data_IF_993724199441
#
_entry.id   IF_993724199441
#
_cell.length_a   1.000
_cell.length_b   1.000
_cell.length_c   1.000
_cell.angle_alpha   90.00
_cell.angle_beta   90.00
_cell.angle_gamma   90.00
#
_symmetry.space_group_name_H-M   'P 1'
#
loop_
_entity.id
_entity.type
_entity.pdbx_description
1 polymer ?
#
# COMPACT_ATOMS: atom_id res chain seq x y z
N UNK A 1 -8.25 -42.42 4.66
CA UNK A 1 -8.59 -40.97 4.27
C UNK A 1 -7.73 -40.24 3.20
N UNK A 2 -8.87 -40.67 1.95
CA UNK A 2 -8.66 -39.98 0.45
C UNK A 2 -8.57 -38.45 0.51
N UNK A 3 -7.54 -38.07 0.10
CA UNK A 3 -7.53 -36.66 0.01
C UNK A 3 -7.86 -36.60 -1.58
N UNK A 4 -9.20 -35.70 -1.99
CA UNK A 4 -9.29 -36.22 -3.86
C UNK A 4 -8.32 -34.73 -3.94
N UNK A 5 -7.83 -34.68 -5.41
CA UNK A 5 -6.72 -34.10 -5.87
C UNK A 5 -7.57 -33.08 -6.28
N UNK A 6 -7.54 -31.80 -5.72
CA UNK A 6 -8.13 -30.55 -6.80
C UNK A 6 -7.58 -30.72 -7.75
N UNK A 7 -8.50 -30.78 -8.85
CA UNK A 7 -8.28 -30.72 -10.34
C UNK A 7 -7.63 -29.64 -10.85
N UNK A 8 -6.98 -29.68 -11.48
CA UNK A 8 -5.66 -28.80 -12.56
C UNK A 8 -6.63 -28.05 -13.35
N UNK A 9 -8.12 -27.59 -12.62
CA UNK A 9 -8.13 -26.02 -13.50
C UNK A 9 -7.52 -25.22 -13.68
N UNK A 10 -7.17 -25.10 -14.85
CA UNK A 10 -6.19 -23.90 -15.50
C UNK A 10 -7.23 -22.58 -15.58
N UNK A 11 -7.15 -22.45 -14.14
CA UNK A 11 -7.68 -20.51 -14.20
C UNK A 11 -7.35 -19.73 -14.63
N UNK A 12 -7.79 -19.67 -16.54
CA UNK A 12 -7.70 -18.34 -16.99
C UNK A 12 -8.18 -17.14 -16.39
N UNK A 13 -7.74 -17.00 -15.51
CA UNK A 13 -8.13 -15.65 -14.45
C UNK A 13 -7.29 -14.58 -15.49
N UNK A 14 -7.46 -14.23 -16.71
CA UNK A 14 -7.07 -12.40 -17.07
C UNK A 14 -8.33 -12.09 -16.18
N UNK A 15 -8.40 -12.21 -14.74
CA UNK A 15 -9.34 -11.21 -14.52
C UNK A 15 -7.98 -10.07 -14.11
N UNK A 16 -8.50 -8.69 -14.54
CA UNK A 16 -7.65 -7.51 -14.07
C UNK A 16 -7.62 -7.37 -12.60
N UNK A 17 -6.73 -6.84 -12.23
CA UNK A 17 -6.31 -6.43 -10.67
C UNK A 17 -7.10 -5.14 -10.51
N UNK A 18 -8.17 -4.96 -9.97
CA UNK A 18 -8.97 -3.94 -9.66
C UNK A 18 -8.61 -3.14 -8.32
N UNK A 19 -8.03 -4.31 -7.47
CA UNK A 19 -7.92 -4.10 -5.98
C UNK A 19 -6.76 -4.35 -5.47
N UNK A 20 -6.28 -3.03 -4.50
CA UNK A 20 -5.47 -3.19 -3.89
C UNK A 20 -5.39 -3.18 -2.44
N UNK A 21 -4.75 -4.34 -1.54
CA UNK A 21 -4.58 -3.91 0.26
C UNK A 21 -3.42 -3.37 -0.05
N UNK A 22 -2.86 -2.43 1.01
CA UNK A 22 -1.79 -2.35 1.85
C UNK A 22 -1.45 -1.76 3.07
N UNK A 23 -1.35 -3.07 3.88
CA UNK A 23 -1.24 -3.60 5.39
C UNK A 23 -0.39 -2.58 6.40
N UNK A 24 0.39 -1.88 5.48
CA UNK A 24 1.53 -0.51 6.16
C UNK A 24 2.10 0.17 5.70
N UNK A 25 0.66 1.51 5.46
CA UNK A 25 1.35 2.67 5.35
C UNK A 25 1.93 3.46 6.30
N UNK A 26 3.48 4.29 5.86
CA UNK A 26 3.82 5.00 6.61
C UNK A 26 4.20 6.20 5.31
N UNK A 27 3.62 7.29 5.88
CA UNK A 27 3.97 8.80 4.91
C UNK A 27 4.52 9.76 5.49
N UNK A 28 5.72 10.60 5.34
CA UNK A 28 6.58 11.46 6.12
C UNK A 28 6.79 13.01 5.07
N UNK A 29 6.77 13.81 5.86
CA UNK A 29 7.42 15.13 5.08
C UNK A 29 9.01 15.13 5.01
N UNK A 30 9.45 14.53 6.33
CA UNK A 30 10.83 14.86 6.44
C UNK A 30 11.63 12.99 6.30
N UNK A 31 12.49 13.60 6.05
CA UNK A 31 13.64 12.18 6.25
C UNK A 31 13.55 11.78 7.89
N UNK A 32 13.80 12.62 8.72
CA UNK A 32 13.85 12.32 10.05
C UNK A 32 12.25 11.70 10.60
N UNK A 33 11.45 12.14 10.23
CA UNK A 33 10.12 11.62 10.19
C UNK A 33 9.85 10.34 10.09
N UNK A 34 10.31 10.31 8.53
CA UNK A 34 10.22 9.07 8.40
C UNK A 34 11.20 7.95 8.91
N UNK A 35 12.07 8.14 9.22
CA UNK A 35 13.15 7.47 9.98
C UNK A 35 12.37 6.60 11.37
N UNK A 36 12.23 7.94 12.25
CA UNK A 36 11.37 7.75 13.14
C UNK A 36 10.53 6.45 12.80
N UNK A 37 9.32 6.70 12.12
CA UNK A 37 8.31 5.81 12.34
C UNK A 37 8.27 4.17 11.51
N UNK A 38 9.77 4.44 10.51
CA UNK A 38 10.29 2.94 10.61
C UNK A 38 10.69 2.51 11.55
N UNK A 39 11.63 3.29 12.78
CA UNK A 39 12.15 2.44 13.95
C UNK A 39 11.23 2.21 14.41
N UNK A 40 9.65 2.72 14.49
CA UNK A 40 8.62 2.60 15.67
C UNK A 40 7.83 1.11 14.86
N UNK A 41 7.65 1.19 13.99
CA UNK A 41 7.21 0.09 13.17
C UNK A 41 8.00 -1.40 13.52
N UNK A 42 9.68 -0.98 13.30
CA UNK A 42 10.54 -2.19 13.38
C UNK A 42 10.46 -2.74 15.22
N UNK A 43 10.02 -1.47 15.90
CA UNK A 43 10.47 -1.98 17.37
C UNK A 43 8.33 -2.68 17.75
N UNK A 44 7.90 -2.88 17.25
CA UNK A 44 6.29 -3.36 17.14
C UNK A 44 5.99 -4.48 16.47
N UNK A 45 7.10 -4.51 15.17
CA UNK A 45 6.30 -5.63 14.78
C UNK A 45 7.72 -6.65 14.21
N UNK A 46 8.86 -6.42 14.90
CA UNK A 46 9.95 -6.82 14.86
C UNK A 46 10.53 -6.51 13.72
N UNK A 47 12.34 -6.56 13.68
CA UNK A 47 13.12 -6.07 12.75
C UNK A 47 13.78 -6.94 11.35
N UNK A 48 12.83 -7.77 11.66
CA UNK A 48 12.68 -9.30 10.03
C UNK A 48 11.76 -8.69 9.07
N UNK A 49 10.55 -7.69 9.63
CA UNK A 49 9.73 -7.47 8.99
C UNK A 49 9.87 -5.66 8.17
N UNK A 50 10.55 -5.30 8.72
CA UNK A 50 11.42 -4.06 8.33
C UNK A 50 11.64 -4.18 6.30
N UNK A 51 12.39 -5.40 6.00
CA UNK A 51 12.41 -5.47 4.96
C UNK A 51 11.79 -6.09 3.49
N UNK A 52 10.38 -6.93 4.70
CA UNK A 52 9.15 -6.73 3.77
C UNK A 52 8.21 -5.72 3.14
N UNK A 53 8.18 -4.57 4.35
CA UNK A 53 7.70 -3.50 4.31
C UNK A 53 8.32 -2.36 3.25
N UNK A 54 9.59 -2.72 3.06
CA UNK A 54 10.10 -1.33 2.50
C UNK A 54 9.77 -1.77 0.60
N UNK A 55 9.53 -3.63 1.08
CA UNK A 55 9.34 -3.29 -0.55
C UNK A 55 8.07 -3.93 -1.14
N UNK A 56 7.24 -4.25 -0.82
CA UNK A 56 5.96 -4.40 -0.95
C UNK A 56 5.01 -3.37 -0.42
N UNK A 57 5.19 -2.24 0.43
CA UNK A 57 4.00 -1.09 1.16
C UNK A 57 4.20 0.32 0.74
N UNK A 58 3.48 0.87 1.29
CA UNK A 58 3.53 2.41 0.79
C UNK A 58 4.20 3.40 2.19
N UNK A 59 5.16 2.96 1.71
CA UNK A 59 6.33 3.75 2.90
C UNK A 59 7.45 4.61 2.14
N UNK A 60 7.51 6.16 2.31
CA UNK A 60 7.99 6.96 2.15
C UNK A 60 7.52 8.23 2.28
N UNK A 61 8.07 9.44 1.37
CA UNK A 61 7.98 10.79 1.21
C UNK A 61 6.51 10.72 0.51
N UNK A 62 5.63 11.92 0.20
CA UNK A 62 4.64 12.36 -0.59
C UNK A 62 5.04 11.61 -2.37
N UNK A 63 6.00 12.27 -2.62
CA UNK A 63 6.68 12.19 -3.86
C UNK A 63 6.89 10.06 -4.18
N UNK A 64 7.03 9.34 -3.32
CA UNK A 64 7.76 8.48 -3.40
C UNK A 64 6.17 7.25 -3.01
N UNK A 65 5.30 8.10 -2.33
CA UNK A 65 3.91 7.50 -2.27
C UNK A 65 3.02 7.56 -4.21
N UNK A 66 3.24 8.80 -4.17
CA UNK A 66 1.97 8.94 -5.27
C UNK A 66 3.08 8.47 -6.53
N UNK A 67 4.14 8.67 -6.82
CA UNK A 67 4.64 7.03 -7.87
C UNK A 67 4.64 5.88 -8.01
N UNK A 68 4.63 5.41 -6.40
CA UNK A 68 3.55 3.47 -6.29
C UNK A 68 2.69 3.67 -6.36
N UNK A 69 1.97 4.46 -6.09
CA UNK A 69 0.08 4.26 -6.29
C UNK A 69 -0.07 4.56 -7.89
N UNK A 70 0.58 5.76 -8.30
CA UNK A 70 0.47 5.87 -9.98
C UNK A 70 0.62 4.38 -10.73
N UNK A 71 1.84 3.42 -10.13
CA UNK A 71 2.25 2.12 -10.53
C UNK A 71 1.22 1.23 -10.69
N UNK A 72 0.37 1.62 -9.48
CA UNK A 72 -0.86 0.41 -9.51
C UNK A 72 -1.44 1.16 -10.11
N UNK A 73 -2.34 2.25 -10.41
CA UNK A 73 -3.30 2.17 -11.21
C UNK A 73 -2.81 2.15 -12.85
N UNK A 74 -1.66 2.35 -13.22
CA UNK A 74 -1.11 2.15 -14.26
C UNK A 74 -1.34 0.74 -14.76
N UNK A 75 -1.43 -0.57 -13.98
CA UNK A 75 -1.77 -1.74 -13.79
C UNK A 75 -3.44 -1.99 -13.82
N UNK A 76 -4.22 -0.78 -13.23
CA UNK A 76 -5.53 -1.08 -13.44
C UNK A 76 -6.29 -0.95 -11.76
N UNK A 77 -5.49 -0.97 -10.85
CA UNK A 77 -6.06 -0.66 -9.69
C UNK A 77 -6.76 0.63 -8.81
N UNK A 78 -8.10 0.28 -8.97
CA UNK A 78 -8.83 1.44 -8.48
C UNK A 78 -9.25 1.68 -7.49
N UNK A 79 -9.29 0.78 -6.96
CA UNK A 79 -9.25 0.77 -5.05
C UNK A 79 -8.57 0.33 -4.20
N UNK A 80 -8.04 1.08 -3.02
CA UNK A 80 -6.98 0.93 -2.31
C UNK A 80 -7.66 0.59 -0.57
N UNK A 81 -7.04 -0.16 -0.27
CA UNK A 81 -7.50 -0.58 1.05
C UNK A 81 -6.40 -0.42 1.63
N UNK A 82 -6.60 1.08 3.03
CA UNK A 82 -4.95 1.04 3.54
C UNK A 82 -5.28 0.91 4.82
N UNK A 83 -4.17 0.51 5.76
CA UNK A 83 -4.13 0.65 6.84
C UNK A 83 -2.73 1.24 7.25
N UNK A 84 -2.89 2.33 8.21
CA UNK A 84 -2.08 3.33 8.50
C UNK A 84 -1.40 2.65 10.35
N UNK A 85 -0.09 2.37 10.43
CA UNK A 85 0.42 2.01 11.89
C UNK A 85 -0.44 2.62 13.01
N UNK A 86 -0.59 3.85 13.04
CA UNK A 86 -1.71 4.62 13.72
C UNK A 86 -2.83 5.09 12.58
N UNK A 87 -4.02 4.48 13.15
CA UNK A 87 -5.40 4.80 12.59
C UNK A 87 -5.76 6.33 13.02
N UNK A 88 -5.16 6.78 14.62
CA UNK A 88 -5.10 8.32 14.74
C UNK A 88 -4.36 9.32 14.51
N UNK A 89 -3.25 8.91 13.85
CA UNK A 89 -2.21 9.90 13.02
C UNK A 89 -3.30 10.61 11.85
N UNK A 90 -4.12 11.21 12.53
CA UNK A 90 -4.21 12.56 11.58
C UNK A 90 -3.16 13.39 10.55
N UNK A 91 -2.40 13.47 10.60
CA UNK A 91 -1.39 13.82 9.74
C UNK A 91 -1.04 13.38 8.73
N UNK A 92 -0.59 11.89 9.19
CA UNK A 92 -0.59 11.17 7.90
C UNK A 92 -1.67 10.86 6.83
N UNK A 93 -2.78 11.06 7.80
CA UNK A 93 -4.35 10.39 6.51
C UNK A 93 -4.08 11.77 5.95
N UNK A 94 -3.73 12.94 6.47
CA UNK A 94 -4.25 14.19 5.56
C UNK A 94 -2.75 14.44 4.57
N UNK A 95 -2.00 13.58 4.81
CA UNK A 95 -0.63 14.05 4.08
C UNK A 95 -0.87 13.10 3.17
N UNK A 96 -1.47 11.70 3.45
CA UNK A 96 -1.87 10.77 2.15
C UNK A 96 -2.80 11.39 1.08
N UNK A 97 -3.93 11.88 2.19
CA UNK A 97 -5.23 12.38 1.22
C UNK A 97 -4.68 13.41 0.40
N UNK A 98 -3.51 14.35 0.62
CA UNK A 98 -3.32 15.36 -0.08
C UNK A 98 -2.41 14.97 -1.15
N UNK A 99 -1.40 13.67 -0.95
CA UNK A 99 -0.76 13.07 -1.85
C UNK A 99 -0.99 12.60 -3.07
N UNK A 100 -2.28 12.18 -2.77
CA UNK A 100 -3.10 11.51 -3.81
C UNK A 100 -4.47 11.99 -4.31
N UNK A 101 -4.04 13.63 -4.21
CA UNK A 101 -5.36 14.43 -4.43
C UNK A 101 -5.69 14.41 -6.04
N UNK A 102 -6.53 14.29 -6.87
CA UNK A 102 -6.36 14.30 -8.16
C UNK A 102 -6.47 13.08 -8.79
N UNK A 103 -5.96 12.29 -8.11
CA UNK A 103 -5.88 10.79 -8.55
C UNK A 103 -7.14 10.04 -8.89
N UNK A 104 -8.78 11.04 -8.15
CA UNK A 104 -9.95 10.29 -8.77
C UNK A 104 -10.03 10.59 -10.37
N UNK A 105 -10.64 10.50 -10.86
CA UNK A 105 -10.42 10.69 -12.22
C UNK A 105 -11.74 11.33 -12.79
N UNK A 106 -10.95 12.18 -14.28
CA UNK A 106 -11.44 12.53 -14.82
C UNK A 106 -12.20 11.34 -15.68
N UNK A 107 -13.44 11.20 -15.01
CA UNK A 107 -14.24 9.66 -16.15
C UNK A 107 -15.71 10.76 -15.59
N UNK A 108 -15.67 12.56 -16.61
CA UNK A 108 -16.57 13.29 -17.74
C UNK A 108 -16.45 12.98 -18.81
N UNK A 109 -17.01 11.84 -18.94
CA UNK A 109 -17.34 12.72 -21.07
C UNK A 109 -18.48 11.23 -21.65
#
# INVERSE_FOLDING_TARGET
MKFEEISSEKFNIATKIMKSIELDVIIANSESDLEYKKRLFAMERGPAMLNQLLRHSLVGKPEDIAQKVREYMDVGVQQFFLAFQDPFDYDSLNLFMDTVKGFTGNNAN
#
